data_IF_081540528112
#
_entry.id   IF_081540528112
#
_cell.length_a   1.000
_cell.length_b   1.000
_cell.length_c   1.000
_cell.angle_alpha   90.00
_cell.angle_beta   90.00
_cell.angle_gamma   90.00
#
_symmetry.space_group_name_H-M   'P 1'
#
loop_
_entity.id
_entity.type
_entity.pdbx_description
1 polymer ?
#
# COMPACT_ATOMS: atom_id res chain seq x y z
N UNK A 1 0.63 -12.12 -24.57
CA UNK A 1 0.92 -10.39 -22.97
C UNK A 1 -0.90 -10.41 -23.08
N UNK A 2 -0.77 -10.50 -21.79
CA UNK A 2 -2.54 -10.59 -21.26
C UNK A 2 -2.35 -8.88 -20.96
N UNK A 3 -3.53 -8.40 -21.69
CA UNK A 3 -3.84 -6.64 -21.91
C UNK A 3 -3.84 -6.44 -20.14
N UNK A 4 -3.96 -7.00 -19.20
CA UNK A 4 -3.92 -6.72 -18.06
C UNK A 4 -2.57 -6.94 -17.37
N UNK A 5 -1.28 -7.52 -18.05
CA UNK A 5 0.14 -7.16 -17.88
C UNK A 5 0.32 -6.33 -18.52
N UNK A 6 -0.04 -5.59 -19.75
CA UNK A 6 0.24 -4.69 -20.61
C UNK A 6 0.06 -3.44 -19.18
N UNK A 7 -0.98 -3.05 -18.67
CA UNK A 7 -1.18 -2.25 -18.39
C UNK A 7 -0.49 -2.25 -16.86
N UNK A 8 -0.16 -3.10 -16.22
CA UNK A 8 0.26 -3.30 -14.41
C UNK A 8 1.46 -2.90 -15.07
N UNK A 9 2.54 -3.39 -16.15
CA UNK A 9 3.37 -3.08 -17.19
C UNK A 9 3.41 -1.52 -16.57
N UNK A 10 2.54 -0.71 -17.46
CA UNK A 10 2.45 0.57 -17.79
C UNK A 10 2.60 1.35 -16.31
N UNK A 11 1.63 0.92 -15.58
CA UNK A 11 1.63 1.75 -14.31
C UNK A 11 3.00 1.75 -13.45
N UNK A 12 3.62 0.64 -13.30
CA UNK A 12 4.76 0.16 -13.36
C UNK A 12 5.56 1.33 -13.47
N UNK A 13 5.81 1.35 -14.83
CA UNK A 13 6.97 2.31 -15.51
C UNK A 13 6.20 3.85 -15.16
N UNK A 14 5.14 4.32 -15.35
CA UNK A 14 4.41 5.51 -14.87
C UNK A 14 4.97 6.04 -13.52
N UNK A 15 5.04 4.82 -12.52
CA UNK A 15 5.26 5.37 -11.41
C UNK A 15 7.07 5.29 -10.75
N UNK A 16 7.87 5.14 -11.40
CA UNK A 16 9.23 5.31 -11.55
C UNK A 16 9.49 6.38 -12.33
N UNK A 17 8.85 6.52 -13.70
CA UNK A 17 8.81 8.09 -13.84
C UNK A 17 8.27 8.64 -13.25
N UNK A 18 7.29 8.94 -12.39
CA UNK A 18 7.30 10.35 -11.52
C UNK A 18 8.18 10.58 -10.43
N UNK A 19 8.48 8.91 -10.17
CA UNK A 19 9.73 9.28 -8.34
C UNK A 19 10.89 9.65 -9.30
N UNK A 20 11.46 9.32 -10.47
CA UNK A 20 12.47 10.13 -11.19
C UNK A 20 12.39 11.70 -11.18
N UNK A 21 11.23 12.02 -11.75
CA UNK A 21 11.14 13.05 -11.72
C UNK A 21 10.77 14.03 -10.49
N UNK A 22 10.26 13.31 -9.49
CA UNK A 22 9.81 14.14 -8.22
C UNK A 22 11.46 14.50 -7.71
N UNK A 23 12.91 13.21 -7.99
CA UNK A 23 13.88 13.37 -6.99
C UNK A 23 15.23 13.82 -8.55
N UNK A 24 14.88 13.65 -9.48
CA UNK A 24 15.76 14.07 -10.29
C UNK A 24 15.57 14.91 -11.23
N UNK A 25 13.89 15.44 -11.48
CA UNK A 25 13.46 16.29 -12.72
C UNK A 25 13.32 15.69 -13.70
N UNK A 26 13.66 14.22 -14.15
CA UNK A 26 13.82 13.27 -15.41
C UNK A 26 12.44 12.38 -15.17
N UNK A 27 11.66 12.96 -16.68
CA UNK A 27 10.60 12.58 -16.87
C UNK A 27 11.17 11.61 -17.89
N UNK A 28 11.41 10.55 -18.19
CA UNK A 28 12.36 9.61 -19.20
C UNK A 28 11.84 8.30 -19.04
N UNK A 29 11.08 7.56 -20.09
CA UNK A 29 10.38 6.36 -20.16
C UNK A 29 11.47 5.60 -20.29
N UNK A 30 13.01 5.70 -21.62
CA UNK A 30 13.31 4.59 -21.67
C UNK A 30 14.27 4.48 -20.51
N UNK A 31 14.59 5.33 -19.58
CA UNK A 31 15.07 5.34 -18.20
C UNK A 31 14.88 4.48 -17.35
N UNK A 32 13.18 4.83 -17.36
CA UNK A 32 12.71 4.25 -16.52
C UNK A 32 11.91 2.42 -16.39
N UNK A 33 12.22 2.11 -17.82
CA UNK A 33 12.25 0.64 -18.16
C UNK A 33 13.75 -0.18 -18.02
N UNK A 34 14.98 0.85 -18.40
CA UNK A 34 16.47 0.39 -17.98
C UNK A 34 16.29 0.48 -16.63
N UNK A 35 15.96 0.97 -15.69
CA UNK A 35 16.07 0.73 -14.12
C UNK A 35 15.15 -0.70 -14.02
N UNK A 36 13.94 -0.12 -14.09
CA UNK A 36 13.08 -1.66 -14.04
C UNK A 36 14.31 -3.19 -14.39
N UNK A 37 14.39 -2.89 -15.72
CA UNK A 37 15.35 -4.26 -16.25
C UNK A 37 16.86 -4.53 -15.44
N UNK A 38 17.12 -3.27 -14.50
CA UNK A 38 18.00 -3.51 -13.61
C UNK A 38 17.94 -4.95 -12.45
N UNK A 39 16.36 -3.71 -12.00
CA UNK A 39 15.81 -4.73 -10.80
C UNK A 39 15.18 -5.85 -10.78
N UNK A 40 14.93 -6.21 -12.12
CA UNK A 40 14.28 -7.48 -12.16
C UNK A 40 15.83 -8.57 -12.05
N UNK A 41 17.07 -8.47 -12.54
CA UNK A 41 18.02 -9.00 -12.45
C UNK A 41 18.87 -8.95 -11.11
N UNK A 42 18.29 -8.21 -10.36
CA UNK A 42 18.91 -7.88 -8.66
C UNK A 42 18.10 -7.68 -7.51
N UNK A 43 17.53 -8.53 -7.24
CA UNK A 43 15.86 -8.31 -5.93
C UNK A 43 17.13 -7.68 -5.03
N UNK A 44 18.49 -7.54 -4.87
CA UNK A 44 18.52 -7.13 -3.02
C UNK A 44 18.95 -5.79 -3.48
N UNK A 45 18.85 -5.00 -2.34
CA UNK A 45 19.50 -3.64 -2.42
C UNK A 45 20.80 -3.30 -2.93
N UNK A 46 21.94 -4.25 -2.30
CA UNK A 46 22.97 -4.08 -2.49
C UNK A 46 23.77 -4.49 -4.12
N UNK A 47 23.13 -5.35 -4.47
CA UNK A 47 22.93 -5.93 -6.05
C UNK A 47 22.57 -4.63 -6.67
N UNK A 48 21.41 -4.10 -6.44
CA UNK A 48 20.75 -2.85 -7.40
C UNK A 48 21.69 -1.98 -6.85
N UNK A 49 22.02 -1.17 -5.98
CA UNK A 49 23.09 -0.40 -5.93
C UNK A 49 23.97 -0.67 -6.66
N UNK A 50 24.88 -1.86 -6.88
CA UNK A 50 26.17 -2.07 -7.13
C UNK A 50 25.93 -1.46 -8.74
N UNK A 51 24.80 -2.30 -9.36
CA UNK A 51 24.53 -2.42 -10.58
C UNK A 51 24.40 -1.16 -11.45
N UNK A 52 23.38 -0.08 -10.53
CA UNK A 52 22.97 0.94 -11.01
C UNK A 52 24.34 2.07 -10.68
N UNK A 53 25.54 1.52 -10.20
CA UNK A 53 26.69 2.53 -9.78
C UNK A 53 27.27 1.66 -10.97
N UNK A 54 27.32 0.97 -11.69
CA UNK A 54 28.16 0.62 -12.74
C UNK A 54 27.86 1.23 -14.49
N UNK A 55 26.77 1.29 -14.15
CA UNK A 55 25.76 1.81 -14.94
C UNK A 55 25.81 3.94 -15.01
N UNK A 56 26.92 4.08 -13.78
CA UNK A 56 27.08 5.64 -13.75
C UNK A 56 25.73 5.96 -13.69
N UNK A 57 25.20 5.52 -12.72
CA UNK A 57 23.83 5.88 -11.57
C UNK A 57 24.08 5.89 -10.27
N UNK A 58 24.97 6.52 -9.63
CA UNK A 58 24.87 7.28 -8.09
C UNK A 58 23.87 7.71 -7.69
N UNK A 59 23.22 7.07 -6.90
CA UNK A 59 21.82 7.90 -6.31
C UNK A 59 22.04 8.11 -4.72
N UNK A 60 21.42 8.69 -4.08
CA UNK A 60 21.25 8.12 -2.32
C UNK A 60 19.83 6.87 -2.29
N UNK A 61 21.11 5.93 -1.37
CA UNK A 61 20.58 4.82 -0.59
C UNK A 61 19.07 5.16 -0.44
N UNK A 62 18.69 6.12 0.27
CA UNK A 62 16.79 5.81 0.67
C UNK A 62 15.97 6.07 -0.83
N UNK A 63 16.85 6.49 -1.82
CA UNK A 63 16.15 6.71 -3.49
C UNK A 63 16.51 5.24 -3.87
N UNK A 64 17.73 4.57 -4.21
CA UNK A 64 17.50 3.57 -4.21
C UNK A 64 16.47 2.23 -3.82
N UNK A 65 16.60 2.70 -2.19
CA UNK A 65 15.30 1.87 -1.70
C UNK A 65 14.36 1.91 -1.86
N UNK A 66 13.66 3.39 -2.32
CA UNK A 66 12.13 3.58 -2.65
C UNK A 66 12.11 3.08 -4.17
N UNK A 67 12.95 2.98 -5.05
CA UNK A 67 12.56 2.53 -6.44
C UNK A 67 12.61 0.88 -6.17
N UNK A 68 13.68 0.31 -5.85
CA UNK A 68 13.37 -1.02 -5.61
C UNK A 68 12.50 -1.66 -4.95
N UNK A 69 12.14 -0.97 -3.68
CA UNK A 69 10.57 -1.00 -3.19
C UNK A 69 9.21 -1.10 -3.93
N UNK A 70 9.15 -0.14 -5.00
CA UNK A 70 8.24 0.52 -5.80
C UNK A 70 7.94 -1.06 -6.92
N UNK A 71 9.46 -1.39 -7.41
CA UNK A 71 9.33 -2.45 -8.47
C UNK A 71 8.78 -3.79 -8.14
N UNK A 72 9.50 -3.67 -6.23
CA UNK A 72 8.96 -5.15 -6.17
C UNK A 72 7.60 -5.38 -5.97
N UNK A 73 6.48 -4.62 -5.14
CA UNK A 73 5.40 -4.11 -5.07
C UNK A 73 4.58 -3.96 -5.95
N UNK A 74 4.70 -3.67 -6.94
CA UNK A 74 3.93 -4.03 -8.16
C UNK A 74 3.76 -4.53 -9.46
N UNK A 75 4.80 -5.85 -8.96
CA UNK A 75 5.01 -6.95 -9.87
C UNK A 75 4.13 -8.07 -9.68
N UNK A 76 3.57 -8.48 -10.84
CA UNK A 76 2.45 -9.36 -11.12
C UNK A 76 2.54 -10.58 -10.64
N UNK A 77 4.34 -11.17 -10.10
CA UNK A 77 4.64 -12.41 -9.16
C UNK A 77 4.51 -12.24 -8.09
N UNK A 78 4.66 -11.34 -7.46
CA UNK A 78 3.89 -10.88 -5.68
C UNK A 78 2.60 -11.05 -5.87
N UNK A 79 1.46 -10.80 -6.80
CA UNK A 79 0.18 -10.45 -6.46
C UNK A 79 -0.32 -11.86 -7.08
N UNK A 80 0.07 -12.61 -7.80
CA UNK A 80 -0.12 -13.81 -7.93
C UNK A 80 -0.40 -14.87 -6.85
N UNK A 81 0.59 -14.97 -5.97
CA UNK A 81 0.57 -15.38 -4.95
C UNK A 81 -0.03 -15.20 -3.65
N UNK A 82 -1.23 -14.28 -3.80
CA UNK A 82 -1.99 -13.21 -2.98
C UNK A 82 -3.68 -13.16 -3.51
N UNK A 83 -3.75 -13.55 -4.54
CA UNK A 83 -5.08 -13.34 -5.30
C UNK A 83 -5.61 -14.42 -4.91
N UNK A 84 -5.11 -15.61 -4.84
CA UNK A 84 -5.86 -16.60 -3.93
C UNK A 84 -6.59 -16.23 -2.46
N UNK A 85 -6.23 -14.99 -1.97
CA UNK A 85 -7.11 -14.56 -0.86
C UNK A 85 -7.63 -13.17 -0.68
N UNK A 86 -7.27 -12.10 -1.79
CA UNK A 86 -7.64 -11.25 -1.50
C UNK A 86 -9.11 -10.70 -2.51
N UNK A 87 -9.89 -11.10 -2.98
CA UNK A 87 -10.15 -11.28 -4.19
C UNK A 87 -11.72 -10.67 -3.52
N UNK A 88 -11.90 -10.38 -1.95
CA UNK A 88 -12.94 -10.07 -1.36
C UNK A 88 -13.48 -8.61 -0.70
N UNK A 89 -12.26 -7.87 -0.70
CA UNK A 89 -12.03 -6.53 0.12
C UNK A 89 -13.25 -5.21 -0.65
N UNK A 90 -13.72 -5.47 -1.40
CA UNK A 90 -14.96 -4.52 -2.19
C UNK A 90 -16.18 -5.32 -2.46
N UNK A 91 -17.11 -6.03 -1.04
CA UNK A 91 -18.45 -5.71 -2.57
C UNK A 91 -19.15 -6.05 -1.16
N UNK A 92 -19.35 -4.66 -0.33
CA UNK A 92 -20.02 -4.95 0.99
C UNK A 92 -21.81 -4.65 0.35
N UNK A 93 -22.51 -5.82 0.45
CA UNK A 93 -23.78 -5.66 -0.06
C UNK A 93 -24.23 -6.82 0.59
N UNK A 94 -24.38 -7.35 1.84
CA UNK A 94 -25.71 -7.91 2.34
C UNK A 94 -25.82 -9.73 1.57
N UNK A 95 -25.06 -10.59 2.34
CA UNK A 95 -26.34 -11.49 2.71
C UNK A 95 -25.68 -12.53 4.04
N UNK A 96 -26.65 -12.70 5.04
CA UNK A 96 -26.29 -13.39 6.10
C UNK A 96 -26.05 -14.78 5.70
N UNK A 97 -24.49 -15.71 6.15
CA UNK A 97 -24.83 -16.84 6.45
C UNK A 97 -24.49 -17.29 5.17
N UNK A 98 -22.87 -18.13 5.16
CA UNK A 98 -22.77 -19.74 5.32
C UNK A 98 -21.46 -20.02 5.75
N UNK A 99 -21.00 -20.85 6.15
CA UNK A 99 -19.93 -22.02 6.83
C UNK A 99 -18.74 -21.93 6.07
N UNK A 100 -17.40 -21.05 6.49
CA UNK A 100 -16.30 -21.90 6.33
C UNK A 100 -14.79 -21.64 7.23
N UNK A 101 -14.61 -22.91 7.54
CA UNK A 101 -13.88 -23.52 8.73
C UNK A 101 -12.65 -21.98 9.09
N UNK A 102 -12.23 -21.47 7.44
CA UNK A 102 -11.43 -20.07 7.79
C UNK A 102 -11.41 -19.42 8.82
N UNK A 103 -12.54 -18.65 8.58
CA UNK A 103 -13.04 -17.73 9.97
C UNK A 103 -12.93 -18.15 11.23
N UNK A 104 -13.41 -19.32 11.55
CA UNK A 104 -12.58 -19.91 12.86
C UNK A 104 -11.01 -19.57 12.88
N UNK A 105 -10.47 -20.01 12.29
CA UNK A 105 -8.88 -20.17 12.05
C UNK A 105 -8.27 -18.25 12.65
N UNK A 106 -9.07 -17.51 11.45
CA UNK A 106 -8.99 -16.11 11.67
C UNK A 106 -8.89 -15.75 12.83
N UNK A 107 -10.33 -16.18 13.11
CA UNK A 107 -10.62 -15.35 14.58
C UNK A 107 -10.45 -15.99 16.24
N UNK A 108 -9.23 -16.70 15.77
CA UNK A 108 -8.34 -17.51 16.86
C UNK A 108 -7.11 -16.30 16.90
N UNK A 109 -6.81 -16.03 15.73
CA UNK A 109 -5.18 -15.56 15.44
C UNK A 109 -5.47 -14.25 15.60
N UNK A 110 -6.59 -13.37 15.46
CA UNK A 110 -6.65 -12.12 15.27
C UNK A 110 -8.20 -12.04 16.27
N UNK A 111 -8.04 -12.27 17.42
CA UNK A 111 -9.58 -12.08 18.18
C UNK A 111 -9.57 -10.70 18.73
N UNK A 112 -9.00 -9.31 18.29
CA UNK A 112 -9.41 -8.28 18.35
C UNK A 112 -10.26 -7.90 17.22
N UNK A 113 -9.85 -8.36 15.76
CA UNK A 113 -10.32 -7.84 14.04
C UNK A 113 -11.28 -8.62 14.14
N UNK A 114 -12.04 -9.35 15.09
CA UNK A 114 -13.51 -9.95 15.21
C UNK A 114 -14.22 -9.26 15.89
N UNK A 115 -13.88 -8.46 16.70
CA UNK A 115 -14.74 -7.58 17.42
C UNK A 115 -15.46 -6.83 16.65
N UNK A 116 -17.31 -7.08 16.58
CA UNK A 116 -18.33 -6.42 16.08
C UNK A 116 -18.12 -5.16 16.56
N UNK A 117 -18.28 -3.77 15.75
CA UNK A 117 -18.48 -2.54 16.31
C UNK A 117 -19.27 -2.52 17.38
N UNK A 118 -18.90 -1.98 18.37
CA UNK A 118 -19.49 -1.95 19.54
C UNK A 118 -19.92 -0.13 19.52
N UNK A 119 -21.56 -0.16 19.81
CA UNK A 119 -22.06 0.98 19.85
C UNK A 119 -21.63 1.88 21.09
N UNK A 120 -20.34 2.99 20.85
CA UNK A 120 -20.56 3.83 22.31
C UNK A 120 -21.46 4.45 22.37
N UNK A 121 -22.14 3.87 23.32
CA UNK A 121 -23.10 5.18 24.56
C UNK A 121 -22.60 6.59 24.02
N UNK A 122 -22.73 7.53 23.76
CA UNK A 122 -22.79 8.69 23.88
C UNK A 122 -22.89 8.96 25.33
N UNK A 123 -22.15 8.78 26.89
CA UNK A 123 -22.50 9.30 27.61
C UNK A 123 -22.73 11.04 27.93
N UNK A 124 -23.86 11.01 27.40
CA UNK A 124 -24.48 12.52 27.28
C UNK A 124 -23.99 13.46 28.51
N UNK A 125 -23.63 12.94 29.69
CA UNK A 125 -23.11 13.59 30.55
C UNK A 125 -21.88 14.07 30.29
N UNK A 126 -21.04 14.01 29.40
CA UNK A 126 -19.31 14.89 29.14
C UNK A 126 -19.89 15.98 28.44
N UNK A 127 -21.30 15.63 27.58
CA UNK A 127 -21.28 16.73 26.34
C UNK A 127 -22.15 18.09 27.00
N UNK A 128 -22.62 17.10 28.60
CA UNK A 128 -23.99 18.39 29.10
C UNK A 128 -22.76 19.27 30.18
N UNK A 129 -21.72 18.67 30.43
CA UNK A 129 -20.50 19.00 31.28
C UNK A 129 -20.21 20.12 30.59
N UNK A 130 -19.63 19.96 28.72
CA UNK A 130 -19.30 20.98 28.02
C UNK A 130 -19.76 21.69 27.89
N UNK A 131 -21.02 21.89 27.62
CA UNK A 131 -22.11 22.53 27.07
C UNK A 131 -22.50 24.05 28.74
N UNK A 132 -22.94 22.75 29.45
CA UNK A 132 -22.53 23.93 30.71
C UNK A 132 -21.56 25.03 31.34
N UNK A 133 -20.38 24.14 30.84
CA UNK A 133 -18.69 25.19 31.21
C UNK A 133 -18.83 26.29 30.13
N UNK A 134 -19.67 26.25 28.77
CA UNK A 134 -19.66 26.96 27.95
C UNK A 134 -20.12 27.98 28.37
N UNK A 135 -22.05 27.88 28.38
CA UNK A 135 -22.48 28.81 28.59
C UNK A 135 -22.38 29.55 29.91
N UNK A 136 -21.52 29.41 30.90
CA UNK A 136 -21.16 29.77 31.94
C UNK A 136 -19.89 30.92 31.81
N UNK A 137 -19.28 30.85 30.67
CA UNK A 137 -18.10 31.44 30.58
C UNK A 137 -18.67 32.61 29.20
N UNK A 138 -19.69 32.25 28.56
CA UNK A 138 -20.59 33.35 27.86
C UNK A 138 -21.83 34.41 28.58
N UNK A 139 -21.56 34.05 29.94
CA UNK A 139 -22.78 34.98 30.99
C UNK A 139 -21.33 36.15 31.53
N UNK A 140 -20.38 35.89 31.51
CA UNK A 140 -19.69 37.14 32.33
C UNK A 140 -19.00 38.14 31.18
#
# INVERSE_FOLDING_TARGET
>A
MDELQRLEHLSLVSKVCTELENHLGLNDKDLAEFIISLAEQNSTLEQFKAVLAENGAEFPDSFVANLLRIIQQMKPEFLTKHASQESNLLSSETQVGQSNNETVEQRKIFPSLCLPDEEIEKNDQHRQEVDATMNQLEEL
#
